data_IF_092655881081
#
_entry.id   IF_092655881081
#
_cell.length_a   1.000
_cell.length_b   1.000
_cell.length_c   1.000
_cell.angle_alpha   90.00
_cell.angle_beta   90.00
_cell.angle_gamma   90.00
#
_symmetry.space_group_name_H-M   'P 1'
#
loop_
_entity.id
_entity.type
_entity.pdbx_description
1 polymer ?
#
# COMPACT_ATOMS: atom_id res chain seq x y z
N UNK A 1 -34.30 -20.78 69.70
CA UNK A 1 -34.46 -19.66 68.97
C UNK A 1 -32.16 -19.78 68.88
N UNK A 2 -32.01 -19.61 67.82
CA UNK A 2 -30.77 -19.41 67.89
C UNK A 2 -30.10 -18.19 67.22
N UNK A 3 -28.86 -17.65 68.40
CA UNK A 3 -28.49 -16.15 68.08
C UNK A 3 -27.75 -16.60 66.45
N UNK A 4 -27.81 -15.58 65.89
CA UNK A 4 -27.17 -15.11 64.29
C UNK A 4 -26.22 -14.00 64.68
N UNK A 5 -24.93 -14.20 65.11
CA UNK A 5 -23.91 -13.22 64.84
C UNK A 5 -23.36 -13.04 63.47
N UNK A 6 -23.32 -11.73 62.99
CA UNK A 6 -22.62 -12.13 61.61
C UNK A 6 -22.04 -10.63 61.72
N UNK A 7 -20.62 -11.02 61.65
CA UNK A 7 -19.33 -10.08 61.88
C UNK A 7 -19.04 -9.53 60.42
N UNK A 8 -18.86 -8.27 60.38
CA UNK A 8 -17.73 -7.46 59.95
C UNK A 8 -17.51 -8.08 58.47
N UNK A 9 -17.30 -6.91 57.49
CA UNK A 9 -16.78 -5.78 57.18
C UNK A 9 -16.48 -5.03 55.79
N UNK A 10 -16.99 -4.00 56.15
CA UNK A 10 -16.39 -3.16 54.79
C UNK A 10 -15.25 -2.77 54.41
N UNK A 11 -14.92 -2.05 53.48
CA UNK A 11 -13.92 -1.29 53.37
C UNK A 11 -12.53 -2.05 52.42
N UNK A 12 -12.92 -2.16 50.70
CA UNK A 12 -11.55 -1.59 50.02
C UNK A 12 -12.57 -1.58 48.98
N UNK A 13 -12.64 0.00 48.31
CA UNK A 13 -12.30 0.65 47.17
C UNK A 13 -11.00 -0.03 46.27
N UNK A 14 -11.91 -0.07 44.92
CA UNK A 14 -10.87 -0.45 44.13
C UNK A 14 -9.85 0.42 43.47
N UNK A 15 -8.27 -0.01 43.61
CA UNK A 15 -7.51 0.98 43.40
C UNK A 15 -7.06 1.58 41.96
N UNK A 16 -6.99 2.81 41.95
CA UNK A 16 -6.80 3.36 40.67
C UNK A 16 -5.39 3.13 39.92
N UNK A 17 -5.12 1.74 39.14
CA UNK A 17 -4.14 1.60 38.64
C UNK A 17 -3.35 2.56 37.94
N UNK A 18 -2.32 3.90 38.42
CA UNK A 18 -1.98 4.46 37.01
C UNK A 18 -0.75 3.53 36.60
N UNK A 19 -0.81 3.27 35.18
CA UNK A 19 0.22 2.29 34.33
C UNK A 19 0.44 2.69 32.71
N UNK A 20 1.06 3.02 32.82
CA UNK A 20 1.87 2.64 31.46
C UNK A 20 2.24 3.38 30.03
N UNK A 21 3.21 3.87 29.49
CA UNK A 21 3.17 4.59 28.30
C UNK A 21 2.99 3.48 27.42
N UNK A 22 2.21 4.19 26.26
CA UNK A 22 0.93 3.31 25.05
C UNK A 22 2.19 2.73 24.11
N UNK A 23 3.26 1.84 24.32
CA UNK A 23 3.36 1.00 23.28
C UNK A 23 2.42 0.35 22.23
N UNK A 24 1.24 1.10 21.38
CA UNK A 24 0.34 0.20 20.92
C UNK A 24 0.67 -0.39 19.89
N UNK A 25 0.63 -1.87 20.44
CA UNK A 25 0.93 -2.80 18.91
C UNK A 25 0.05 -2.44 17.26
N UNK A 26 0.55 -2.39 16.48
CA UNK A 26 0.03 -2.08 15.29
C UNK A 26 -1.24 -3.29 15.07
N UNK A 27 -2.76 -2.99 15.21
CA UNK A 27 -3.66 -3.86 14.52
C UNK A 27 -3.51 -4.51 13.34
N UNK A 28 -3.74 -5.65 13.29
CA UNK A 28 -3.74 -6.39 11.84
C UNK A 28 -4.59 -5.52 10.67
N UNK A 29 -5.49 -4.77 11.18
CA UNK A 29 -5.81 -3.79 9.59
C UNK A 29 -5.09 -2.61 9.50
N UNK A 30 -4.25 -2.33 10.19
CA UNK A 30 -3.75 -1.38 10.55
C UNK A 30 -2.11 -1.73 9.76
N UNK A 31 -1.78 -2.77 9.74
CA UNK A 31 -0.42 -3.65 8.78
C UNK A 31 -0.99 -3.70 7.63
N UNK A 32 -2.37 -3.63 7.08
CA UNK A 32 -3.17 -4.39 5.76
C UNK A 32 -3.56 -2.60 4.84
N UNK A 33 -3.70 -2.02 6.14
CA UNK A 33 -3.86 -0.46 5.32
C UNK A 33 -2.12 -0.16 4.62
N UNK A 34 -1.32 -0.18 5.84
CA UNK A 34 0.14 0.34 5.01
C UNK A 34 0.30 -0.69 3.97
N UNK A 35 0.44 -2.04 3.72
CA UNK A 35 0.60 -2.56 3.03
C UNK A 35 0.10 -2.50 1.55
N UNK A 36 -1.24 -2.19 1.66
CA UNK A 36 -1.87 -1.24 0.52
C UNK A 36 -1.62 0.38 0.48
N UNK A 37 -0.61 1.28 1.22
CA UNK A 37 -0.61 2.62 0.99
C UNK A 37 0.95 2.11 0.34
N UNK A 38 1.91 1.13 0.57
CA UNK A 38 3.07 0.66 0.18
C UNK A 38 3.23 0.76 -1.35
N UNK A 39 2.16 -0.34 -1.51
CA UNK A 39 1.90 -1.02 -3.19
C UNK A 39 2.04 0.46 -3.57
N UNK A 40 0.82 1.45 -3.51
CA UNK A 40 0.39 2.55 -4.27
C UNK A 40 1.68 3.64 -4.51
N UNK A 41 2.31 3.58 -3.46
CA UNK A 41 3.67 4.15 -2.97
C UNK A 41 4.29 4.12 -4.52
N UNK A 42 4.79 2.55 -4.42
CA UNK A 42 5.74 2.07 -5.17
C UNK A 42 5.13 2.12 -7.11
N UNK A 43 3.87 2.42 -6.97
CA UNK A 43 3.27 2.67 -8.42
C UNK A 43 3.77 3.94 -9.11
N UNK A 44 3.29 5.00 -7.51
CA UNK A 44 3.98 6.68 -8.17
C UNK A 44 5.36 6.65 -8.27
N UNK A 45 6.22 5.49 -7.93
CA UNK A 45 7.47 5.99 -8.10
C UNK A 45 7.92 5.11 -9.64
N UNK A 46 6.91 4.39 -9.92
CA UNK A 46 7.16 3.85 -11.59
C UNK A 46 6.64 4.93 -11.97
N UNK A 47 5.53 5.55 -12.04
CA UNK A 47 4.93 6.61 -12.44
C UNK A 47 5.94 7.53 -12.66
N UNK A 48 6.34 8.14 -11.92
CA UNK A 48 7.46 9.07 -11.50
C UNK A 48 8.68 9.07 -11.97
N UNK A 49 8.95 8.16 -12.00
CA UNK A 49 10.11 7.75 -12.94
C UNK A 49 10.05 7.78 -14.51
N UNK A 50 9.31 7.48 -14.80
CA UNK A 50 9.04 7.62 -16.37
C UNK A 50 8.83 8.96 -17.00
N UNK A 51 7.89 9.75 -16.16
CA UNK A 51 7.55 10.96 -16.12
C UNK A 51 8.91 12.12 -16.43
N UNK A 52 9.75 11.83 -14.92
CA UNK A 52 10.81 12.54 -15.34
C UNK A 52 11.81 12.32 -16.52
N UNK A 53 12.02 10.92 -17.00
CA UNK A 53 12.96 11.01 -17.98
C UNK A 53 12.15 11.32 -19.27
N UNK A 54 10.82 11.34 -19.60
CA UNK A 54 10.02 11.50 -20.94
C UNK A 54 10.04 13.25 -20.80
N UNK A 55 10.41 13.80 -19.50
CA UNK A 55 10.72 15.43 -19.35
C UNK A 55 12.05 15.87 -19.93
N UNK A 56 13.47 15.23 -19.29
CA UNK A 56 14.55 15.52 -19.49
C UNK A 56 15.53 14.86 -20.16
N UNK A 57 15.21 13.89 -21.60
CA UNK A 57 15.85 13.27 -22.20
C UNK A 57 14.96 12.88 -23.63
N UNK A 58 15.63 13.14 -24.53
CA UNK A 58 15.65 12.98 -26.08
C UNK A 58 15.10 11.52 -26.36
N UNK A 59 14.04 11.51 -26.93
CA UNK A 59 13.02 10.01 -27.81
C UNK A 59 12.45 9.41 -26.64
N UNK A 60 11.43 9.49 -26.33
CA UNK A 60 10.46 8.55 -25.32
C UNK A 60 9.91 6.80 -26.45
N UNK A 61 11.11 6.60 -27.59
CA UNK A 61 10.48 5.32 -28.34
C UNK A 61 12.42 4.58 -28.14
N UNK A 62 12.97 4.77 -27.92
CA UNK A 62 14.45 3.71 -27.41
C UNK A 62 13.98 2.08 -26.33
N UNK A 63 14.11 1.20 -27.70
CA UNK A 63 13.64 -0.14 -26.62
C UNK A 63 14.55 -0.57 -25.71
N UNK A 64 15.00 0.12 -24.80
CA UNK A 64 15.63 -0.10 -23.59
C UNK A 64 14.67 0.54 -22.50
N UNK A 65 13.58 1.42 -22.95
CA UNK A 65 12.43 2.11 -21.47
C UNK A 65 11.63 1.46 -21.94
N UNK A 66 10.77 0.60 -22.49
CA UNK A 66 10.10 -0.51 -22.90
C UNK A 66 10.56 -1.61 -21.85
N UNK A 67 11.96 -1.89 -22.06
CA UNK A 67 12.45 -3.22 -21.45
C UNK A 67 12.72 -2.75 -19.64
N UNK A 68 13.11 -1.54 -19.30
CA UNK A 68 13.31 -1.11 -17.82
C UNK A 68 11.63 -1.02 -17.54
N UNK A 69 10.68 -0.17 -18.40
CA UNK A 69 9.63 -0.14 -17.89
C UNK A 69 9.04 -1.42 -17.06
N UNK A 70 8.74 -2.61 -18.37
CA UNK A 70 8.55 -4.38 -18.10
C UNK A 70 9.02 -5.17 -16.41
N UNK A 71 10.40 -4.73 -16.82
CA UNK A 71 11.37 -5.03 -15.36
C UNK A 71 10.35 -4.52 -14.01
N UNK A 72 10.24 -2.92 -14.10
CA UNK A 72 9.66 -2.09 -12.98
C UNK A 72 8.35 -2.96 -12.63
N UNK A 73 7.57 -3.20 -13.86
CA UNK A 73 6.08 -3.55 -13.80
C UNK A 73 5.76 -4.93 -13.51
N UNK A 74 7.07 -5.84 -13.35
CA UNK A 74 7.43 -7.22 -12.84
C UNK A 74 7.40 -7.12 -11.70
N UNK A 75 8.53 -6.11 -11.03
CA UNK A 75 9.07 -6.44 -9.56
C UNK A 75 8.10 -5.98 -9.06
N UNK A 76 7.06 -4.96 -9.16
CA UNK A 76 5.40 -4.66 -8.53
C UNK A 76 4.72 -5.72 -8.20
N UNK A 77 4.62 -6.17 -9.58
CA UNK A 77 3.66 -7.61 -9.84
C UNK A 77 4.29 -8.66 -8.27
N UNK A 78 5.75 -8.87 -8.29
CA UNK A 78 5.87 -8.96 -7.51
C UNK A 78 5.70 -8.96 -5.70
N UNK A 79 5.60 -8.19 -5.50
CA UNK A 79 5.60 -7.48 -4.24
C UNK A 79 3.91 -7.43 -3.92
N UNK A 80 3.20 -7.34 -4.73
CA UNK A 80 1.51 -7.58 -4.91
C UNK A 80 1.49 -9.07 -4.64
N UNK A 81 1.79 -9.80 -5.44
CA UNK A 81 1.70 -11.49 -5.08
C UNK A 81 2.51 -11.62 -3.83
N UNK A 82 3.44 -11.23 -3.28
CA UNK A 82 3.45 -11.46 -1.76
C UNK A 82 2.37 -10.82 -0.89
N UNK A 83 2.27 -9.57 -0.86
CA UNK A 83 1.05 -9.01 -0.12
C UNK A 83 -0.47 -9.77 -0.36
N UNK A 84 -0.51 -10.18 -0.79
CA UNK A 84 -1.79 -11.37 -1.38
C UNK A 84 -1.16 -12.51 -0.61
N UNK A 85 -0.14 -13.31 -0.65
CA UNK A 85 -0.04 -14.27 -0.21
C UNK A 85 0.44 -14.43 1.18
N UNK A 86 0.66 -13.42 1.62
CA UNK A 86 0.01 -12.52 3.07
C UNK A 86 -0.85 -12.97 3.67
N UNK A 87 -2.00 -12.63 2.93
CA UNK A 87 -3.48 -12.18 3.25
C UNK A 87 -3.99 -10.40 3.39
N UNK A 88 -2.74 -9.79 3.10
CA UNK A 88 -3.02 -8.44 3.15
C UNK A 88 -3.41 -7.66 2.56
N UNK A 89 -4.14 -8.20 1.59
CA UNK A 89 -4.06 -7.47 0.44
C UNK A 89 -4.96 -9.09 -0.40
N UNK A 90 -6.70 -8.47 -1.56
CA UNK A 90 -7.08 -9.69 -2.44
C UNK A 90 -6.46 -9.21 -3.56
N UNK A 91 -6.34 -10.42 -4.19
CA UNK A 91 -6.32 -10.64 -6.03
C UNK A 91 -6.84 -9.54 -6.81
N UNK A 92 -7.89 -9.10 -6.35
CA UNK A 92 -8.73 -7.92 -7.10
C UNK A 92 -8.06 -6.99 -6.40
N UNK A 93 -8.15 -6.79 -5.06
CA UNK A 93 -7.36 -4.85 -5.25
C UNK A 93 -5.69 -5.27 -5.60
N UNK A 94 -4.84 -6.00 -5.93
CA UNK A 94 -3.55 -5.92 -6.70
C UNK A 94 -3.96 -5.80 -7.67
N UNK A 95 -4.50 -6.62 -8.70
CA UNK A 95 -4.82 -6.08 -10.17
C UNK A 95 -5.56 -4.80 -10.19
N UNK A 96 -6.46 -3.91 -9.41
CA UNK A 96 -6.33 -3.05 -9.87
C UNK A 96 -5.68 -1.77 -9.70
N UNK A 97 -4.48 -1.96 -8.43
CA UNK A 97 -3.22 -1.18 -8.68
C UNK A 97 -2.31 -1.26 -9.93
N UNK A 98 -2.03 -2.47 -10.39
CA UNK A 98 -1.80 -2.78 -11.84
C UNK A 98 -2.58 -1.75 -13.01
N UNK A 99 -3.65 -2.33 -13.11
CA UNK A 99 -4.53 -1.49 -13.76
C UNK A 99 -4.47 0.27 -14.07
N UNK A 100 -4.49 1.02 -12.96
CA UNK A 100 -4.54 2.10 -12.70
C UNK A 100 -2.84 2.43 -12.91
N UNK A 101 -1.91 1.47 -12.76
CA UNK A 101 -0.73 2.01 -13.30
C UNK A 101 -0.28 2.54 -14.75
N UNK A 102 -1.04 0.88 -15.25
CA UNK A 102 -1.25 1.24 -17.25
C UNK A 102 -2.00 1.70 -17.76
N UNK A 103 -2.69 2.18 -16.99
CA UNK A 103 -4.24 3.50 -17.37
C UNK A 103 -2.76 4.90 -17.68
N UNK A 104 -2.54 5.08 -16.50
CA UNK A 104 -1.93 6.60 -16.11
C UNK A 104 -0.47 6.71 -17.01
N UNK A 105 0.22 5.66 -17.25
CA UNK A 105 1.27 5.18 -18.01
C UNK A 105 1.16 5.13 -19.70
N UNK A 106 -0.26 4.96 -20.31
CA UNK A 106 -1.12 5.41 -21.20
C UNK A 106 -1.28 6.50 -21.85
N UNK A 107 -1.79 7.19 -20.56
CA UNK A 107 -1.75 8.82 -20.74
C UNK A 107 -0.52 9.84 -20.63
N UNK A 108 0.35 9.18 -19.74
CA UNK A 108 1.73 10.16 -20.07
C UNK A 108 2.05 9.77 -21.32
N UNK A 109 2.25 8.43 -21.95
CA UNK A 109 2.71 8.53 -23.65
C UNK A 109 2.01 8.92 -24.38
N UNK A 110 0.42 9.31 -24.32
CA UNK A 110 -0.38 9.91 -25.61
C UNK A 110 -0.22 11.57 -25.26
N UNK A 111 0.40 11.90 -24.28
CA UNK A 111 0.52 13.57 -23.89
C UNK A 111 1.06 13.85 -24.14
N UNK A 112 3.19 13.14 -24.12
CA UNK A 112 4.39 13.26 -24.58
C UNK A 112 4.38 13.20 -25.93
N UNK A 113 3.67 12.02 -26.41
CA UNK A 113 3.80 11.92 -28.17
C UNK A 113 2.90 12.19 -28.79
N UNK A 114 2.33 13.70 -29.09
CA UNK A 114 1.37 13.81 -30.36
C UNK A 114 1.89 14.13 -30.97
N UNK A 115 1.64 12.55 -32.13
CA UNK A 115 2.29 12.56 -33.40
C UNK A 115 2.26 10.85 -33.46
N UNK A 116 1.71 10.11 -32.95
CA UNK A 116 1.89 8.66 -33.12
C UNK A 116 0.32 8.14 -33.76
N UNK A 117 -0.13 8.97 -34.45
CA UNK A 117 -1.50 8.61 -35.31
C UNK A 117 -1.28 9.03 -36.57
N UNK A 118 0.02 8.06 -37.57
CA UNK A 118 -0.55 7.87 -38.96
C UNK A 118 1.30 7.81 -39.36
N UNK A 119 1.47 6.72 -39.52
CA UNK A 119 2.09 5.95 -40.88
C UNK A 119 1.43 4.37 -40.81
N UNK A 120 0.68 4.04 -41.95
CA UNK A 120 0.14 3.27 -43.27
C UNK A 120 -0.38 1.85 -42.45
#
# INVERSE_FOLDING_TARGET
>A
MGLHVTLNIAIIGPIAVDGGSNVTTPTQTDLKQRAVQLLKEDAEKIEQLIAVQLEHLTLPKCPLYEEVLDTQMFGLSREIDYAVRLGFITREQGQRIIHELERKLADLYTMILPGVGGES
#
